data_IF_947164341060
#
_entry.id   IF_947164341060
#
_cell.length_a   1.000
_cell.length_b   1.000
_cell.length_c   1.000
_cell.angle_alpha   90.00
_cell.angle_beta   90.00
_cell.angle_gamma   90.00
#
_symmetry.space_group_name_H-M   'P 1'
#
loop_
_entity.id
_entity.type
_entity.pdbx_description
1 polymer ?
#
# COMPACT_ATOMS: atom_id res chain seq x y z
N UNK A 1 -3.36 21.77 26.42
CA UNK A 1 -4.83 21.79 25.90
C UNK A 1 -3.38 21.05 24.26
N UNK A 2 -2.73 19.77 24.16
CA UNK A 2 -2.47 19.69 23.17
C UNK A 2 -3.62 19.35 21.75
N UNK A 3 -3.16 20.19 20.77
CA UNK A 3 -3.89 20.30 19.66
C UNK A 3 -4.51 19.18 19.22
N UNK A 4 -5.41 18.88 18.83
CA UNK A 4 -6.29 17.89 17.64
C UNK A 4 -5.57 17.79 16.50
N UNK A 5 -4.12 17.30 16.27
CA UNK A 5 -4.35 17.30 14.64
C UNK A 5 -5.36 16.40 13.88
N UNK A 6 -5.99 17.41 13.05
CA UNK A 6 -7.27 16.93 11.77
C UNK A 6 -6.29 16.11 11.25
N UNK A 7 -6.67 14.90 11.59
CA UNK A 7 -6.14 13.71 10.58
C UNK A 7 -6.85 13.96 9.08
N UNK A 8 -6.23 14.70 7.94
CA UNK A 8 -6.87 14.91 6.97
C UNK A 8 -6.69 13.63 6.19
N UNK A 9 -7.78 13.22 6.46
CA UNK A 9 -8.27 11.87 5.97
C UNK A 9 -8.03 11.93 4.38
N UNK A 10 -7.80 10.40 3.54
CA UNK A 10 -7.61 10.33 2.24
C UNK A 10 -8.75 10.89 1.75
N UNK A 11 -9.26 11.70 1.04
CA UNK A 11 -10.66 11.36 0.59
C UNK A 11 -10.88 10.38 -1.06
N UNK A 12 -9.86 9.67 -1.56
CA UNK A 12 -9.91 9.42 -2.76
C UNK A 12 -8.97 7.64 -2.71
N UNK A 13 -9.74 6.91 -3.07
CA UNK A 13 -8.88 5.52 -2.89
C UNK A 13 -8.21 5.19 -4.31
N UNK A 14 -7.32 4.25 -4.24
CA UNK A 14 -6.45 3.94 -5.60
C UNK A 14 -6.78 2.61 -5.91
N UNK A 15 -8.42 2.45 -6.18
CA UNK A 15 -8.74 1.25 -6.71
C UNK A 15 -9.35 1.51 -8.05
N UNK A 16 -9.33 0.73 -9.00
CA UNK A 16 -9.72 0.73 -10.23
C UNK A 16 -11.02 0.09 -10.61
N UNK A 17 -11.92 0.07 -11.04
CA UNK A 17 -13.01 -0.54 -11.52
C UNK A 17 -12.83 -1.74 -11.74
N UNK A 18 -11.64 -1.67 -12.98
CA UNK A 18 -11.44 -2.68 -13.82
C UNK A 18 -10.93 -4.17 -12.67
N UNK A 19 -10.72 -3.29 -11.83
CA UNK A 19 -9.99 -5.13 -10.52
C UNK A 19 -10.74 -6.20 -10.90
N UNK A 20 -12.33 -6.44 -11.24
CA UNK A 20 -12.89 -7.25 -11.88
C UNK A 20 -12.55 -8.27 -12.92
N UNK A 21 -12.03 -7.33 -13.41
CA UNK A 21 -11.49 -8.03 -14.91
C UNK A 21 -9.96 -8.80 -14.52
N UNK A 22 -9.37 -8.72 -14.03
CA UNK A 22 -8.02 -9.10 -13.39
C UNK A 22 -7.79 -10.57 -12.93
N UNK A 23 -7.24 -11.31 -13.56
CA UNK A 23 -7.45 -12.85 -13.61
C UNK A 23 -6.57 -13.01 -12.67
N UNK A 24 -5.81 -12.50 -11.29
CA UNK A 24 -5.18 -12.60 -10.38
C UNK A 24 -5.98 -12.44 -9.26
N UNK A 25 -7.31 -11.37 -9.21
CA UNK A 25 -7.66 -10.67 -8.76
C UNK A 25 -8.61 -11.65 -8.75
N UNK A 26 -9.58 -12.01 -9.57
CA UNK A 26 -10.56 -12.93 -9.62
C UNK A 26 -10.60 -14.55 -9.17
N UNK A 27 -8.89 -15.09 -8.91
CA UNK A 27 -9.12 -16.54 -8.93
C UNK A 27 -8.59 -16.30 -7.04
N UNK A 28 -8.83 -15.29 -6.25
CA UNK A 28 -8.23 -14.99 -5.02
C UNK A 28 -9.97 -15.57 -4.40
N UNK A 29 -9.92 -16.61 -3.33
CA UNK A 29 -11.04 -16.68 -1.78
C UNK A 29 -11.61 -15.51 -1.87
N UNK A 30 -13.21 -15.33 -1.33
CA UNK A 30 -13.97 -14.26 -1.16
C UNK A 30 -13.38 -13.40 0.09
N UNK A 31 -13.23 -13.99 1.01
CA UNK A 31 -12.01 -13.52 2.23
C UNK A 31 -10.78 -12.68 1.97
N UNK A 32 -9.74 -13.06 1.14
CA UNK A 32 -8.67 -11.89 0.39
C UNK A 32 -9.38 -11.42 -0.60
N UNK A 33 -10.06 -11.23 -1.15
CA UNK A 33 -10.40 -10.21 -2.09
C UNK A 33 -11.41 -8.74 -1.47
N UNK A 34 -11.83 -9.57 -0.67
CA UNK A 34 -12.99 -8.76 0.68
C UNK A 34 -11.47 -7.89 1.62
N UNK A 35 -10.51 -8.18 2.07
CA UNK A 35 -9.22 -8.05 2.72
C UNK A 35 -8.36 -7.06 1.66
N UNK A 36 -8.03 -7.35 0.37
CA UNK A 36 -7.63 -6.35 -0.57
C UNK A 36 -8.40 -5.04 -0.31
N UNK A 37 -9.91 -5.13 -0.81
CA UNK A 37 -10.61 -4.30 -0.91
C UNK A 37 -10.68 -3.41 0.64
N UNK A 38 -10.85 -3.66 1.87
CA UNK A 38 -10.77 -3.28 3.01
C UNK A 38 -9.43 -2.56 3.17
N UNK A 39 -8.36 -2.96 2.36
CA UNK A 39 -6.72 -2.49 3.00
C UNK A 39 -6.67 -1.12 2.13
N UNK A 40 -7.18 -0.70 0.52
CA UNK A 40 -7.41 0.06 -0.16
C UNK A 40 -7.58 1.15 0.50
N UNK A 41 -9.13 0.80 1.21
CA UNK A 41 -9.80 1.83 1.97
C UNK A 41 -9.36 2.23 3.11
N UNK A 42 -9.11 1.63 4.15
CA UNK A 42 -8.23 1.38 5.60
C UNK A 42 -8.06 3.11 5.24
N UNK A 43 -8.17 3.93 6.35
CA UNK A 43 -7.74 5.16 6.97
C UNK A 43 -6.49 5.36 7.27
N UNK A 44 -5.68 4.35 7.57
CA UNK A 44 -4.26 4.53 8.43
C UNK A 44 -3.99 3.75 7.00
N UNK A 45 -3.61 3.62 6.14
CA UNK A 45 -3.11 3.34 4.48
C UNK A 45 -2.65 4.40 4.46
N UNK A 46 -1.17 4.46 3.50
CA UNK A 46 -0.48 5.30 3.83
C UNK A 46 -0.18 5.99 2.50
N UNK A 47 0.28 6.97 2.36
CA UNK A 47 0.65 7.41 0.56
C UNK A 47 1.41 6.49 -0.40
N UNK A 48 2.24 6.10 0.08
CA UNK A 48 3.13 5.06 -0.36
C UNK A 48 2.43 3.62 -0.13
N UNK A 49 1.06 2.89 -0.06
CA UNK A 49 0.60 2.32 0.41
C UNK A 49 1.19 1.16 0.89
N UNK A 50 1.67 1.64 2.26
CA UNK A 50 1.94 0.85 3.34
C UNK A 50 1.26 1.17 4.57
N UNK A 51 0.22 -0.06 5.38
CA UNK A 51 -0.56 0.07 6.54
C UNK A 51 0.30 -0.72 7.41
N UNK A 52 -0.17 -0.68 8.78
CA UNK A 52 -0.23 -1.02 10.13
C UNK A 52 -0.51 -2.86 9.89
N UNK A 53 0.18 -3.51 10.00
CA UNK A 53 -0.60 -5.54 9.83
C UNK A 53 -1.00 -5.49 11.32
N UNK A 54 -2.24 -5.58 11.35
CA UNK A 54 -2.72 -5.85 13.13
C UNK A 54 -3.96 -6.79 12.54
N UNK A 55 -4.18 -8.12 12.50
CA UNK A 55 -4.95 -9.30 12.31
C UNK A 55 -6.33 -8.67 12.90
N UNK A 56 -6.11 -8.82 14.16
CA UNK A 56 -7.07 -8.41 15.18
C UNK A 56 -8.39 -7.03 14.97
N UNK A 57 -7.45 -6.36 14.76
CA UNK A 57 -8.23 -5.08 14.26
C UNK A 57 -8.95 -4.49 13.25
N UNK A 58 -8.09 -5.20 11.84
CA UNK A 58 -8.97 -5.84 10.57
C UNK A 58 -10.16 -6.74 10.70
N UNK A 59 -10.19 -7.81 11.53
CA UNK A 59 -10.95 -8.63 11.97
C UNK A 59 -12.15 -8.17 12.34
N UNK A 60 -11.34 -7.24 13.24
CA UNK A 60 -12.83 -6.20 13.61
C UNK A 60 -13.57 -5.07 13.03
N UNK A 61 -13.63 -5.41 11.76
CA UNK A 61 -14.09 -4.57 10.75
C UNK A 61 -15.46 -5.42 9.96
N UNK A 62 -15.07 -6.73 10.29
CA UNK A 62 -16.39 -7.34 10.07
C UNK A 62 -17.11 -8.40 11.32
N UNK A 63 -18.37 -8.66 11.58
CA UNK A 63 -18.78 -9.72 12.05
C UNK A 63 -18.81 -10.95 12.46
N UNK A 64 -18.20 -11.01 11.10
CA UNK A 64 -17.97 -12.88 11.23
C UNK A 64 -16.78 -13.21 11.09
N UNK A 65 -15.66 -12.30 11.09
CA UNK A 65 -14.09 -12.69 10.66
C UNK A 65 -13.66 -12.70 12.15
N UNK A 66 -12.30 -13.49 12.45
CA UNK A 66 -12.08 -13.66 13.18
C UNK A 66 -10.30 -13.12 12.66
N UNK A 67 -8.95 -13.20 13.86
CA UNK A 67 -7.70 -12.88 13.29
C UNK A 67 -7.30 -13.63 12.61
N UNK A 68 -7.66 -15.24 12.72
CA UNK A 68 -7.22 -16.30 11.75
C UNK A 68 -7.30 -15.69 10.38
N UNK A 69 -8.90 -15.33 10.01
CA UNK A 69 -9.58 -15.33 8.75
C UNK A 69 -8.22 -14.59 8.32
N UNK A 70 -8.09 -13.86 8.73
CA UNK A 70 -6.64 -11.91 8.03
C UNK A 70 -5.01 -13.30 8.17
N UNK A 71 -5.04 -13.63 8.83
CA UNK A 71 -3.71 -14.09 8.11
C UNK A 71 -3.95 -14.97 7.19
N UNK A 72 -4.96 -15.98 7.26
CA UNK A 72 -5.30 -16.81 6.16
C UNK A 72 -5.54 -15.82 4.94
N UNK A 73 -6.30 -14.84 4.51
CA UNK A 73 -6.23 -14.26 3.81
C UNK A 73 -5.36 -13.36 3.18
N UNK A 74 -4.66 -12.94 4.08
CA UNK A 74 -3.27 -12.25 4.49
C UNK A 74 -2.03 -12.95 3.44
N UNK A 75 -2.01 -14.73 3.94
CA UNK A 75 -0.92 -15.26 3.42
C UNK A 75 -1.68 -15.44 1.35
N UNK A 76 -2.56 -15.74 1.28
CA UNK A 76 -3.47 -15.77 0.20
C UNK A 76 -3.20 -14.63 -0.92
N UNK A 77 -3.22 -13.22 -0.02
CA UNK A 77 -2.99 -12.56 -1.23
C UNK A 77 -1.02 -12.01 -1.26
N UNK A 78 -0.31 -12.42 -0.72
CA UNK A 78 1.04 -12.36 -0.70
C UNK A 78 1.34 -13.63 -1.59
N UNK A 79 0.86 -14.67 -1.46
CA UNK A 79 0.83 -15.97 -2.82
C UNK A 79 0.58 -15.52 -3.96
N UNK A 80 -0.33 -15.02 -3.88
CA UNK A 80 -0.81 -14.28 -5.48
C UNK A 80 -0.12 -12.82 -6.37
N UNK A 81 0.61 -12.39 -4.99
CA UNK A 81 1.45 -11.00 -5.12
C UNK A 81 0.97 -10.06 -5.09
N UNK A 82 -0.26 -9.96 -4.42
CA UNK A 82 -0.91 -8.91 -4.55
C UNK A 82 -1.17 -7.95 -3.41
N UNK A 83 0.04 -8.35 -1.91
CA UNK A 83 0.38 -7.63 -0.68
C UNK A 83 1.91 -8.38 -0.46
N UNK A 84 2.61 -7.73 0.14
CA UNK A 84 3.81 -8.29 1.22
C UNK A 84 4.05 -7.84 1.99
N UNK A 85 4.13 -8.78 3.62
CA UNK A 85 3.78 -8.57 4.97
C UNK A 85 4.92 -8.55 5.36
N UNK A 86 5.34 -7.85 6.21
CA UNK A 86 6.40 -8.28 7.34
C UNK A 86 5.85 -8.41 8.51
N UNK A 87 6.14 -9.39 8.96
CA UNK A 87 5.58 -9.63 10.56
C UNK A 87 5.97 -9.48 12.03
N UNK A 88 7.52 -9.02 10.87
CA UNK A 88 8.37 -8.32 12.29
C UNK A 88 8.43 -6.85 12.67
N UNK A 89 8.21 -6.36 11.71
CA UNK A 89 7.52 -4.87 11.78
C UNK A 89 5.84 -4.47 11.69
N UNK A 90 5.51 -5.79 11.56
CA UNK A 90 3.76 -5.36 11.95
C UNK A 90 3.18 -4.55 10.88
N UNK A 91 4.15 -4.45 9.37
CA UNK A 91 3.83 -3.64 8.41
C UNK A 91 3.49 -4.75 6.78
N UNK A 92 2.48 -4.08 6.40
CA UNK A 92 2.13 -4.17 5.34
C UNK A 92 2.22 -3.61 3.69
N UNK A 93 2.25 -3.82 2.72
CA UNK A 93 2.45 -3.02 1.33
C UNK A 93 1.32 -3.70 0.49
N UNK A 94 0.67 -3.03 -0.24
CA UNK A 94 0.35 -3.46 -1.37
C UNK A 94 1.05 -3.13 -2.12
N UNK A 95 1.23 -4.26 -3.17
CA UNK A 95 1.93 -4.67 -4.38
C UNK A 95 1.37 -4.00 -6.01
N UNK A 96 2.02 -2.84 -6.31
CA UNK A 96 2.38 -2.10 -7.13
C UNK A 96 0.94 -1.12 -6.83
N UNK A 97 0.56 -0.93 -5.11
CA UNK A 97 0.19 0.43 -5.26
C UNK A 97 0.44 1.44 -6.11
N UNK A 98 1.67 2.50 -6.35
CA UNK A 98 2.26 3.12 -6.88
C UNK A 98 1.68 3.04 -7.98
N UNK A 99 2.15 1.81 -8.44
CA UNK A 99 1.94 1.95 -10.22
C UNK A 99 0.03 2.22 -10.82
N UNK A 100 -0.36 1.46 -9.79
CA UNK A 100 -1.81 1.33 -10.05
C UNK A 100 -2.54 2.88 -9.71
N UNK A 101 -1.29 3.51 -9.12
CA UNK A 101 -1.56 5.33 -8.85
C UNK A 101 -1.03 5.68 -9.75
N UNK A 102 -2.41 6.39 -10.85
CA UNK A 102 -2.88 6.80 -12.37
C UNK A 102 -1.83 8.06 -12.56
N UNK A 103 -1.36 8.45 -11.12
CA UNK A 103 -0.85 9.84 -10.48
C UNK A 103 -0.32 9.87 -9.43
N UNK A 104 1.35 9.62 -10.13
CA UNK A 104 2.01 10.66 -9.05
C UNK A 104 2.30 12.26 -10.06
N UNK A 105 1.22 12.65 -9.85
CA UNK A 105 0.74 13.70 -10.85
C UNK A 105 1.07 15.15 -10.75
N UNK A 106 1.65 15.04 -9.41
CA UNK A 106 2.17 16.36 -9.62
C UNK A 106 3.75 15.78 -8.04
N UNK A 107 4.83 16.92 -8.04
CA UNK A 107 5.59 17.26 -7.13
C UNK A 107 5.02 16.90 -5.65
N UNK A 108 4.17 17.31 -5.21
CA UNK A 108 3.66 17.49 -4.11
C UNK A 108 3.17 15.58 -3.68
N UNK A 109 2.60 15.05 -4.78
CA UNK A 109 2.43 13.94 -4.42
C UNK A 109 3.47 12.79 -4.34
N UNK A 110 4.64 13.21 -5.06
CA UNK A 110 5.76 12.63 -5.05
C UNK A 110 6.50 12.55 -3.60
N UNK A 111 6.41 13.81 -3.37
CA UNK A 111 7.04 13.78 -1.74
C UNK A 111 6.29 12.94 -0.73
N UNK A 112 5.19 13.10 -1.01
CA UNK A 112 4.29 12.74 -0.24
C UNK A 112 4.51 10.87 0.35
N UNK A 113 4.70 10.42 -0.90
CA UNK A 113 4.77 9.23 -1.69
C UNK A 113 6.01 8.56 -0.72
N UNK A 114 7.59 9.82 -1.06
CA UNK A 114 8.48 9.65 -0.82
C UNK A 114 8.76 9.66 1.27
N UNK A 115 8.17 10.54 1.45
CA UNK A 115 8.45 10.84 2.85
C UNK A 115 7.80 9.57 3.67
N UNK A 116 6.27 8.97 3.22
CA UNK A 116 5.76 8.05 3.68
C UNK A 116 6.56 6.35 3.78
N UNK A 117 7.39 6.17 2.25
CA UNK A 117 8.39 5.29 2.01
C UNK A 117 9.12 5.08 3.15
N UNK A 118 10.03 6.42 3.66
CA UNK A 118 11.31 6.68 4.35
C UNK A 118 10.82 6.13 5.65
N UNK A 119 9.27 6.86 5.98
CA UNK A 119 9.16 6.06 7.80
C UNK A 119 8.34 4.58 7.58
N UNK A 120 8.83 4.00 6.58
CA UNK A 120 8.47 2.54 6.67
C UNK A 120 9.78 1.89 7.06
N UNK A 121 9.64 1.17 8.16
CA UNK A 121 10.59 0.64 9.17
C UNK A 121 10.96 -1.24 8.30
N UNK A 122 10.05 -1.71 7.85
CA UNK A 122 10.18 -3.48 7.21
C UNK A 122 11.78 -2.81 6.09
N UNK A 123 12.40 -3.44 6.36
CA UNK A 123 13.59 -3.50 5.12
C UNK A 123 12.88 -4.36 3.91
N UNK A 124 12.21 -5.46 4.29
CA UNK A 124 12.08 -6.17 3.05
C UNK A 124 10.98 -4.86 2.28
N UNK A 125 9.82 -4.12 2.69
CA UNK A 125 8.71 -3.57 2.34
C UNK A 125 9.59 -2.49 1.51
N UNK A 126 10.71 -1.61 2.24
CA UNK A 126 11.04 -0.97 1.80
C UNK A 126 12.11 -1.41 -0.20
N UNK A 127 12.70 -2.49 0.26
CA UNK A 127 12.84 -3.17 -0.71
C UNK A 127 12.19 -2.82 -2.38
N UNK A 128 10.41 -3.70 -1.79
CA UNK A 128 9.47 -3.84 -2.94
C UNK A 128 9.21 -2.28 -3.30
N UNK A 129 8.74 -1.21 -2.67
CA UNK A 129 8.59 -0.05 -2.94
C UNK A 129 10.16 0.56 -3.81
N UNK A 130 11.20 0.34 -3.50
CA UNK A 130 12.29 0.69 -4.23
C UNK A 130 12.73 0.28 -5.68
N UNK A 131 12.08 -1.13 -5.80
CA UNK A 131 12.65 -1.84 -6.71
C UNK A 131 10.75 -0.87 -7.74
N UNK A 132 9.78 -1.16 -6.97
CA UNK A 132 8.61 -0.38 -7.69
C UNK A 132 8.81 1.13 -8.29
N UNK A 133 9.45 2.09 -7.58
CA UNK A 133 9.12 3.33 -7.81
C UNK A 133 10.59 3.24 -9.00
N UNK A 134 11.21 2.95 -8.64
CA UNK A 134 12.77 2.23 -9.89
C UNK A 134 12.44 2.02 -10.91
N UNK A 135 11.39 1.10 -10.93
CA UNK A 135 10.93 0.61 -12.74
C UNK A 135 10.26 1.92 -13.20
N UNK A 136 9.19 2.30 -12.26
CA UNK A 136 8.07 3.58 -12.78
C UNK A 136 9.49 4.76 -13.40
N UNK A 137 10.32 5.11 -12.12
CA UNK A 137 11.00 6.13 -12.98
C UNK A 137 11.55 5.61 -14.39
N UNK A 138 12.27 4.60 -14.55
CA UNK A 138 12.60 3.99 -16.12
C UNK A 138 11.66 4.77 -16.49
N UNK A 139 10.63 3.84 -16.95
CA UNK A 139 9.15 3.90 -17.35
C UNK A 139 8.73 5.55 -17.56
N UNK A 140 8.95 6.18 -16.75
CA UNK A 140 8.95 7.82 -17.37
C UNK A 140 9.54 8.56 -16.45
N UNK A 141 10.79 9.13 -17.12
CA UNK A 141 11.77 9.67 -16.71
C UNK A 141 11.99 11.00 -16.25
N UNK A 142 10.45 11.75 -17.31
CA UNK A 142 9.96 13.16 -16.98
C UNK A 142 9.41 13.47 -16.37
N UNK A 143 8.63 11.93 -15.32
CA UNK A 143 7.63 12.82 -14.55
C UNK A 143 8.08 13.19 -13.55
N UNK A 144 7.83 14.46 -13.15
CA UNK A 144 8.23 15.61 -11.83
C UNK A 144 8.26 14.82 -10.25
N UNK A 145 6.69 14.32 -10.77
CA UNK A 145 6.59 13.33 -8.93
C UNK A 145 7.65 12.49 -8.74
N UNK A 146 8.32 11.70 -9.76
CA UNK A 146 8.96 10.79 -9.40
C UNK A 146 10.37 11.38 -9.12
N UNK A 147 10.82 12.34 -9.72
CA UNK A 147 11.80 13.22 -9.49
C UNK A 147 12.37 14.16 -8.13
N UNK A 148 11.32 13.91 -7.17
CA UNK A 148 11.40 14.47 -5.91
C UNK A 148 12.32 13.66 -5.25
N UNK A 149 13.12 14.75 -4.22
CA UNK A 149 13.44 14.42 -3.73
C UNK A 149 14.13 13.14 -2.48
N UNK A 150 12.95 12.99 -2.14
CA UNK A 150 12.24 11.63 -0.75
C UNK A 150 12.67 10.38 -1.64
N UNK A 151 11.87 10.73 -2.92
CA UNK A 151 12.18 9.18 -4.13
C UNK A 151 13.66 9.07 -4.29
N UNK A 152 14.42 10.09 -4.63
CA UNK A 152 15.44 9.89 -5.20
C UNK A 152 16.77 9.22 -4.08
N UNK A 153 16.28 9.64 -2.51
CA UNK A 153 16.96 9.43 -1.27
C UNK A 153 16.53 7.86 -1.62
N UNK A 154 15.49 7.58 -1.50
CA UNK A 154 14.80 6.06 -1.11
C UNK A 154 15.62 5.03 -2.56
N UNK A 155 15.46 5.69 -3.83
CA UNK A 155 16.30 4.70 -4.59
C UNK A 155 17.81 4.01 -4.56
N UNK A 156 18.57 5.66 -3.90
CA UNK A 156 20.00 5.51 -3.42
C UNK A 156 20.37 5.12 -2.52
N UNK A 157 19.55 4.76 -1.26
CA UNK A 157 19.97 3.57 -0.49
C UNK A 157 20.44 2.27 -0.17
#
# INVERSE_FOLDING_TARGET
MAGRQLRTARNTVNLHPNIWDETRFRNLPATAQWLYLALHTHQDLNQAGVIDWHPARLAGMSSDLISEDIEIAGSQLEEAGHLTIDYGTQEAYINGYNAKNRWLKSPTVGIAVGTAAQKTHSRKIRQVLKEELSYLTQQNPNNSALQTQPILDLLTE
#
